data_IF_159096763232
#
_entry.id   IF_159096763232
#
_cell.length_a   1.000
_cell.length_b   1.000
_cell.length_c   1.000
_cell.angle_alpha   90.00
_cell.angle_beta   90.00
_cell.angle_gamma   90.00
#
_symmetry.space_group_name_H-M   'P 1'
#
loop_
_entity.id
_entity.type
_entity.pdbx_description
1 polymer ?
#
# COMPACT_ATOMS: atom_id res chain seq x y z
N UNK A 1 -14.18 -5.00 19.36
CA UNK A 1 -15.34 -4.84 18.10
C UNK A 1 -15.58 -3.12 18.26
N UNK A 2 -14.64 -2.44 17.72
CA UNK A 2 -15.17 -1.33 17.32
C UNK A 2 -16.10 -1.38 16.29
N UNK A 3 -17.10 -0.58 16.10
CA UNK A 3 -18.34 -0.58 15.53
C UNK A 3 -17.65 -0.11 14.04
N UNK A 4 -17.72 -1.69 13.37
CA UNK A 4 -17.38 -1.77 11.66
C UNK A 4 -17.88 -1.12 11.24
N UNK A 5 -18.32 -0.42 10.58
CA UNK A 5 -19.24 0.32 9.32
C UNK A 5 -20.08 -0.87 8.34
N UNK A 6 -21.19 -0.87 8.04
CA UNK A 6 -22.03 -2.16 7.50
C UNK A 6 -21.41 -2.64 6.22
N UNK A 7 -20.81 -1.94 5.33
CA UNK A 7 -20.18 -2.12 3.80
C UNK A 7 -19.00 -3.13 4.46
N UNK A 8 -17.87 -2.23 5.30
CA UNK A 8 -16.66 -3.26 5.62
C UNK A 8 -17.63 -4.77 6.29
N UNK A 9 -18.16 -4.88 6.96
CA UNK A 9 -18.76 -6.42 7.60
C UNK A 9 -19.63 -7.02 6.46
N UNK A 10 -20.54 -6.48 5.46
CA UNK A 10 -20.63 -6.90 4.23
C UNK A 10 -19.62 -7.69 3.79
N UNK A 11 -18.85 -6.70 3.35
CA UNK A 11 -17.31 -7.60 2.50
C UNK A 11 -16.92 -8.73 3.18
N UNK A 12 -16.56 -8.50 4.51
CA UNK A 12 -16.04 -9.71 5.37
C UNK A 12 -16.96 -10.63 5.17
N UNK A 13 -17.92 -10.95 5.39
CA UNK A 13 -18.81 -11.92 4.76
C UNK A 13 -18.67 -12.39 3.43
N UNK A 14 -18.42 -11.54 2.36
CA UNK A 14 -17.93 -12.22 0.96
C UNK A 14 -16.88 -12.86 1.18
N UNK A 15 -16.27 -12.18 1.88
CA UNK A 15 -14.79 -12.95 1.81
C UNK A 15 -14.57 -14.23 2.40
N UNK A 16 -15.71 -14.24 3.54
CA UNK A 16 -15.31 -15.38 4.51
C UNK A 16 -16.03 -16.34 3.37
N UNK A 17 -17.13 -16.25 2.56
CA UNK A 17 -18.31 -17.11 1.63
C UNK A 17 -17.18 -17.61 0.55
N UNK A 18 -16.23 -16.83 0.16
CA UNK A 18 -15.58 -17.40 -0.85
C UNK A 18 -14.40 -18.33 -0.37
N UNK A 19 -14.16 -18.30 0.92
CA UNK A 19 -13.26 -19.59 0.84
C UNK A 19 -13.83 -20.29 2.58
N UNK A 20 -14.39 -20.59 2.43
CA UNK A 20 -15.29 -21.65 3.41
C UNK A 20 -14.35 -22.63 4.44
N UNK A 21 -14.61 -22.19 5.54
CA UNK A 21 -13.31 -23.16 6.55
C UNK A 21 -12.10 -22.54 6.56
N UNK A 22 -11.60 -21.13 5.93
CA UNK A 22 -10.55 -20.66 6.01
C UNK A 22 -10.30 -19.54 6.59
N UNK A 23 -10.06 -18.77 7.83
CA UNK A 23 -10.04 -18.01 8.54
C UNK A 23 -9.24 -16.87 8.24
N UNK A 24 -9.73 -15.76 8.07
CA UNK A 24 -8.89 -14.47 7.82
C UNK A 24 -8.46 -13.69 8.73
N UNK A 25 -7.21 -13.47 8.80
CA UNK A 25 -6.77 -12.03 9.67
C UNK A 25 -6.03 -10.94 9.14
N UNK A 26 -7.17 -9.55 9.66
CA UNK A 26 -6.99 -8.49 9.25
C UNK A 26 -6.11 -7.81 10.21
N UNK A 27 -4.43 -7.15 10.26
CA UNK A 27 -4.02 -6.22 10.89
C UNK A 27 -4.02 -4.60 10.52
N UNK A 28 -4.14 -3.70 11.09
CA UNK A 28 -4.03 -2.35 11.32
C UNK A 28 -2.84 -1.95 11.53
N UNK A 29 -1.88 -1.23 10.81
CA UNK A 29 -0.44 -0.76 10.87
C UNK A 29 -0.39 0.36 10.27
N UNK A 30 0.45 1.36 10.95
CA UNK A 30 0.42 3.04 10.59
C UNK A 30 2.11 2.98 11.14
N UNK A 31 2.53 3.89 10.35
CA UNK A 31 4.12 4.21 10.11
C UNK A 31 4.44 5.33 11.26
N UNK A 32 5.11 5.55 11.86
CA UNK A 32 5.13 6.89 13.14
C UNK A 32 5.50 8.21 12.25
N UNK A 33 4.96 8.92 12.68
CA UNK A 33 5.17 10.78 11.53
C UNK A 33 4.33 10.37 10.35
N UNK A 34 3.09 9.38 10.17
CA UNK A 34 2.28 9.40 8.79
C UNK A 34 1.27 8.89 9.31
N UNK A 35 0.13 9.82 8.99
CA UNK A 35 -1.51 9.71 9.50
C UNK A 35 -2.15 8.62 8.57
N UNK A 36 -1.52 8.47 7.59
CA UNK A 36 -2.33 7.06 6.80
C UNK A 36 -2.21 6.04 7.81
N UNK A 37 -3.35 4.89 7.55
CA UNK A 37 -2.94 3.35 7.91
C UNK A 37 -3.35 2.55 7.02
N UNK A 38 -2.40 1.40 7.13
CA UNK A 38 -2.20 0.21 6.08
C UNK A 38 -3.00 -0.96 6.97
N UNK A 39 -4.11 -1.34 6.60
CA UNK A 39 -4.90 -2.70 6.26
C UNK A 39 -3.90 -3.60 5.31
N UNK A 40 -3.46 -4.59 6.34
CA UNK A 40 -3.30 -6.01 5.51
C UNK A 40 -4.42 -7.29 6.04
N UNK A 41 -4.72 -7.80 5.37
CA UNK A 41 -5.46 -8.97 4.89
C UNK A 41 -4.79 -10.66 5.00
N UNK A 42 -4.86 -11.20 5.60
CA UNK A 42 -3.68 -12.88 5.50
C UNK A 42 -5.07 -13.72 5.80
N UNK A 43 -4.45 -14.75 4.71
CA UNK A 43 -4.87 -16.09 5.04
C UNK A 43 -4.19 -16.75 6.63
N UNK A 44 -5.28 -16.49 7.36
CA UNK A 44 -4.63 -17.22 8.71
C UNK A 44 -4.28 -18.59 8.48
N UNK A 45 -4.18 -20.07 8.35
CA UNK A 45 -3.74 -20.86 7.92
C UNK A 45 -1.95 -21.11 7.20
N UNK A 46 -1.95 -20.51 6.17
CA UNK A 46 -0.95 -20.07 5.49
C UNK A 46 -0.05 -18.78 5.59
N UNK A 47 -0.37 -17.59 6.46
CA UNK A 47 -0.43 -16.79 6.55
C UNK A 47 0.05 -15.78 5.30
N UNK A 48 -0.05 -16.14 3.86
CA UNK A 48 -0.01 -15.79 2.59
C UNK A 48 -0.76 -14.11 2.96
N UNK A 49 -0.46 -13.22 2.08
CA UNK A 49 -1.20 -11.76 1.88
C UNK A 49 -2.21 -11.62 0.88
N UNK A 50 -3.61 -11.97 1.17
CA UNK A 50 -4.79 -11.74 0.00
C UNK A 50 -4.69 -10.27 0.02
N UNK A 51 -4.57 -9.29 0.61
CA UNK A 51 -4.68 -8.06 0.24
C UNK A 51 -4.11 -7.06 0.84
N UNK A 52 -3.77 -5.63 0.49
CA UNK A 52 -3.30 -4.66 1.45
C UNK A 52 -3.86 -3.74 1.21
N UNK A 53 -4.26 -2.42 1.79
CA UNK A 53 -4.90 -0.66 1.11
C UNK A 53 -4.08 0.40 2.21
N UNK A 54 -3.87 1.47 1.74
CA UNK A 54 -3.25 2.27 2.22
C UNK A 54 -4.71 3.15 2.34
N UNK A 55 -5.23 3.52 3.52
CA UNK A 55 -6.06 5.18 3.58
C UNK A 55 -5.57 6.15 4.28
N UNK A 56 -6.45 7.14 4.37
CA UNK A 56 -6.51 7.98 5.47
C UNK A 56 -6.76 7.88 6.95
N UNK A 57 -7.67 6.54 6.87
CA UNK A 57 -7.89 6.42 8.55
C UNK A 57 -8.26 4.94 8.29
N UNK A 58 -8.14 4.38 9.46
CA UNK A 58 -8.66 2.76 9.66
C UNK A 58 -9.72 2.07 8.86
N UNK A 59 -10.64 2.77 8.65
CA UNK A 59 -12.09 2.19 8.33
C UNK A 59 -11.51 1.64 6.38
N UNK A 60 -11.39 2.94 6.46
CA UNK A 60 -11.34 3.19 4.74
C UNK A 60 -9.98 1.94 4.18
N UNK A 61 -9.00 1.34 4.99
CA UNK A 61 -7.98 0.93 4.66
C UNK A 61 -8.53 -0.64 4.76
N UNK A 62 -9.28 -1.11 6.06
CA UNK A 62 -9.89 -1.70 5.90
C UNK A 62 -10.70 -2.60 5.05
N UNK A 63 -11.58 -1.36 4.74
CA UNK A 63 -12.76 -1.81 3.21
C UNK A 63 -11.84 -2.46 2.25
N UNK A 64 -11.01 -1.17 1.88
CA UNK A 64 -10.13 -1.44 0.62
C UNK A 64 -9.07 -2.71 1.06
N UNK A 65 -8.40 -3.02 1.81
CA UNK A 65 -7.61 -4.62 1.88
C UNK A 65 -8.82 -5.76 2.10
N UNK A 66 -9.81 -5.47 2.01
CA UNK A 66 -10.98 -6.60 2.12
C UNK A 66 -11.43 -6.82 0.35
N UNK A 67 -11.82 -5.21 -0.20
CA UNK A 67 -11.89 -5.75 -1.39
C UNK A 67 -11.01 -6.18 -2.24
N UNK A 68 -9.56 -5.34 -1.73
CA UNK A 68 -8.57 -6.25 -2.63
C UNK A 68 -8.60 -7.34 -2.82
N UNK A 69 -8.53 -8.26 -1.54
CA UNK A 69 -8.87 -9.65 -0.91
C UNK A 69 -9.82 -10.50 -2.05
N UNK A 70 -10.87 -9.63 -2.35
CA UNK A 70 -11.89 -10.45 -2.59
C UNK A 70 -12.11 -10.52 -3.89
N UNK A 71 -11.40 -9.43 -4.81
CA UNK A 71 -10.57 -9.12 -6.23
C UNK A 71 -10.02 -10.00 -6.81
N UNK A 72 -8.65 -10.44 -5.69
CA UNK A 72 -7.96 -11.65 -6.22
C UNK A 72 -8.03 -12.52 -5.84
N UNK A 73 -9.04 -13.20 -5.18
CA UNK A 73 -9.93 -14.20 -4.90
C UNK A 73 -10.40 -14.64 -6.14
N UNK A 74 -11.34 -14.00 -6.75
CA UNK A 74 -12.40 -13.84 -7.58
C UNK A 74 -11.76 -13.99 -9.29
N UNK A 75 -10.70 -12.94 -9.27
CA UNK A 75 -9.92 -13.24 -10.46
C UNK A 75 -8.32 -13.95 -10.45
N UNK A 76 -8.59 -15.41 -10.15
CA UNK A 76 -7.05 -15.57 -9.87
C UNK A 76 -6.50 -15.72 -11.47
N UNK A 77 -5.32 -16.31 -11.29
CA UNK A 77 -4.61 -16.18 -12.54
C UNK A 77 -4.20 -17.31 -13.06
N UNK A 78 -3.79 -17.49 -14.09
CA UNK A 78 -3.85 -18.32 -15.11
C UNK A 78 -3.00 -19.71 -14.21
N UNK A 79 -3.06 -20.86 -14.06
CA UNK A 79 -2.54 -22.39 -13.32
C UNK A 79 -1.21 -21.79 -12.37
N UNK A 80 -1.34 -21.65 -11.27
CA UNK A 80 -0.05 -21.41 -10.44
C UNK A 80 0.33 -20.19 -10.54
N UNK A 81 0.09 -19.28 -11.39
CA UNK A 81 0.38 -17.55 -11.33
C UNK A 81 0.10 -16.87 -10.70
N UNK A 82 -1.04 -17.11 -9.49
CA UNK A 82 -1.19 -16.47 -8.31
C UNK A 82 -2.38 -15.08 -9.37
N UNK A 83 -3.10 -14.04 -8.48
CA UNK A 83 -4.26 -13.68 -9.04
C UNK A 83 -3.03 -12.27 -9.68
N UNK A 84 -3.17 -12.05 -10.94
CA UNK A 84 -2.89 -10.32 -11.72
C UNK A 84 -3.28 -9.21 -10.90
N UNK A 85 -4.03 -9.77 -9.89
CA UNK A 85 -4.72 -8.37 -8.99
C UNK A 85 -3.58 -7.86 -8.12
N UNK A 86 -2.74 -7.03 -7.75
CA UNK A 86 -2.24 -6.44 -6.83
C UNK A 86 -2.85 -6.73 -5.71
N UNK A 87 -1.45 -7.45 -5.10
CA UNK A 87 -1.96 -7.52 -3.34
C UNK A 87 -1.92 -5.72 -2.90
N UNK A 88 -1.10 -4.83 -3.55
CA UNK A 88 -1.64 -3.48 -2.51
C UNK A 88 -2.44 -2.83 -3.34
N UNK A 89 -3.45 -1.98 -2.89
CA UNK A 89 -4.02 -0.99 -3.40
C UNK A 89 -4.00 0.32 -2.88
N UNK A 90 -3.69 1.17 -3.62
CA UNK A 90 -3.48 2.55 -3.48
C UNK A 90 -4.25 3.91 -3.82
N UNK A 91 -5.73 3.15 -4.11
CA UNK A 91 -6.77 3.94 -5.08
C UNK A 91 -7.09 5.27 -3.89
N UNK A 92 -6.66 5.10 -2.46
CA UNK A 92 -7.47 5.86 -1.18
C UNK A 92 -6.67 7.60 -2.38
N UNK A 93 -5.05 7.53 -2.97
CA UNK A 93 -4.44 8.44 -3.24
C UNK A 93 -4.99 9.08 -4.74
N UNK A 94 -5.91 8.51 -5.29
CA UNK A 94 -6.38 8.76 -6.27
C UNK A 94 -8.02 9.72 -5.55
N UNK A 95 -8.12 9.61 -5.11
CA UNK A 95 -10.05 10.14 -3.58
C UNK A 95 -9.85 10.90 -3.04
N UNK A 96 -8.33 10.68 -2.36
CA UNK A 96 -7.89 12.17 -1.34
C UNK A 96 -7.90 13.23 -1.90
N UNK A 97 -8.60 13.91 -1.19
CA UNK A 97 -8.10 15.52 -1.77
C UNK A 97 -7.06 16.44 -1.64
N UNK A 98 -6.78 17.39 -2.32
CA UNK A 98 -5.37 17.91 -2.40
C UNK A 98 -5.29 18.55 -0.82
N UNK A 99 -5.45 18.51 0.10
CA UNK A 99 -5.20 18.48 1.53
C UNK A 99 -4.76 18.00 2.06
N UNK A 100 -5.26 16.75 1.48
CA UNK A 100 -4.58 15.02 2.30
C UNK A 100 -3.56 14.76 1.65
N UNK A 101 -3.07 14.91 0.28
CA UNK A 101 -2.51 14.39 -0.02
C UNK A 101 -0.72 15.79 -0.08
N UNK A 102 -1.05 17.12 0.29
CA UNK A 102 -0.35 17.57 0.37
C UNK A 102 0.28 17.34 1.78
N UNK A 103 -0.65 16.75 3.10
CA UNK A 103 -0.15 16.67 3.85
C UNK A 103 0.58 15.35 4.06
N UNK A 104 -0.09 14.37 3.17
CA UNK A 104 0.37 12.85 2.75
C UNK A 104 2.25 13.10 2.80
N UNK A 105 1.75 13.99 1.75
CA UNK A 105 3.60 15.02 0.98
C UNK A 105 5.08 14.87 1.94
N UNK A 106 4.50 15.54 2.51
CA UNK A 106 4.70 16.67 3.78
C UNK A 106 5.26 15.61 4.72
N UNK A 107 4.48 14.37 5.17
CA UNK A 107 4.76 13.57 6.67
C UNK A 107 6.11 12.60 5.84
N UNK A 108 5.82 12.22 4.84
CA UNK A 108 6.78 11.17 3.65
C UNK A 108 8.37 11.70 3.61
N UNK A 109 7.78 12.87 3.70
CA UNK A 109 9.16 13.89 3.16
C UNK A 109 10.14 14.14 5.11
N UNK A 110 8.73 14.48 6.03
CA UNK A 110 9.22 14.72 7.13
C UNK A 110 10.13 13.37 7.69
N UNK A 111 9.27 12.38 6.74
CA UNK A 111 9.70 10.99 7.54
C UNK A 111 11.04 10.33 7.06
N UNK A 112 11.01 10.67 5.76
CA UNK A 112 12.39 10.60 4.61
C UNK A 112 13.91 10.80 5.62
N UNK A 113 13.64 12.56 5.73
CA UNK A 113 14.98 13.07 6.45
C UNK A 113 14.92 12.16 7.97
N UNK A 114 14.18 12.25 8.79
CA UNK A 114 14.56 11.78 10.09
C UNK A 114 15.06 10.35 9.90
N UNK A 115 14.58 9.60 9.08
CA UNK A 115 15.16 8.02 8.81
C UNK A 115 16.51 8.44 7.94
N UNK A 116 16.85 8.92 7.19
CA UNK A 116 18.10 9.28 6.24
C UNK A 116 17.91 8.31 5.22
N UNK A 117 16.67 8.14 4.49
CA UNK A 117 16.12 7.26 3.53
C UNK A 117 15.78 8.72 2.46
N UNK A 118 16.21 8.06 1.16
CA UNK A 118 15.47 8.37 0.06
C UNK A 118 14.57 7.47 -0.64
N UNK A 119 13.21 8.17 -0.80
CA UNK A 119 12.26 7.20 -1.96
C UNK A 119 12.80 6.68 -3.47
N UNK A 120 13.14 5.73 -4.24
CA UNK A 120 13.37 5.81 -5.37
C UNK A 120 12.31 4.63 -6.19
N UNK A 121 11.57 5.16 -7.05
CA UNK A 121 10.96 4.70 -7.73
C UNK A 121 11.51 4.31 -9.14
N UNK A 122 10.88 3.43 -10.01
CA UNK A 122 11.05 3.85 -11.43
C UNK A 122 9.96 4.96 -12.22
N UNK A 123 10.35 5.74 -13.04
CA UNK A 123 9.81 6.17 -13.64
C UNK A 123 8.97 5.48 -15.07
N UNK A 124 7.58 5.23 -15.07
CA UNK A 124 6.90 5.01 -16.83
C UNK A 124 6.93 6.25 -17.45
N UNK A 125 7.84 6.29 -18.21
CA UNK A 125 8.13 6.94 -19.30
C UNK A 125 7.23 7.36 -20.06
N UNK A 126 7.06 6.31 -20.29
CA UNK A 126 6.35 5.67 -21.84
C UNK A 126 4.53 4.67 -21.55
N UNK A 127 4.08 4.28 -21.48
CA UNK A 127 3.07 3.59 -21.35
C UNK A 127 2.13 3.15 -23.02
N UNK A 128 2.09 1.88 -23.06
CA UNK A 128 2.08 1.79 -24.57
C UNK A 128 0.38 1.88 -24.95
N UNK A 129 0.00 2.46 -23.99
CA UNK A 129 -1.79 2.89 -24.12
C UNK A 129 -2.30 4.06 -24.30
N UNK A 130 -1.06 4.88 -23.03
CA UNK A 130 -1.38 6.45 -22.49
C UNK A 130 -0.65 7.38 -23.28
N UNK A 131 0.89 6.75 -23.87
CA UNK A 131 1.61 7.42 -24.43
C UNK A 131 2.73 8.07 -23.16
N UNK A 132 3.62 9.18 -23.54
CA UNK A 132 4.37 9.49 -22.08
C UNK A 132 3.77 10.27 -21.05
N UNK A 133 4.05 9.30 -19.65
CA UNK A 133 3.60 9.57 -18.56
C UNK A 133 3.99 10.36 -17.66
N UNK A 134 4.18 11.62 -16.89
CA UNK A 134 4.69 12.10 -15.95
C UNK A 134 4.45 11.30 -14.42
N UNK A 135 4.04 10.11 -14.81
CA UNK A 135 3.89 9.57 -13.36
C UNK A 135 5.18 8.37 -12.96
N UNK A 136 5.43 8.47 -11.59
CA UNK A 136 6.42 6.98 -10.95
C UNK A 136 5.62 5.86 -11.29
N UNK A 137 5.88 4.56 -11.20
CA UNK A 137 4.86 3.58 -11.44
C UNK A 137 6.01 2.35 -10.98
N UNK A 138 5.52 1.34 -10.63
CA UNK A 138 6.30 0.60 -9.98
C UNK A 138 6.97 0.47 -8.77
N UNK A 139 7.54 -0.42 -8.02
CA UNK A 139 8.24 -0.59 -7.00
C UNK A 139 9.04 0.34 -6.34
N UNK A 140 7.97 1.26 -5.19
CA UNK A 140 9.37 2.26 -4.39
C UNK A 140 9.68 1.58 -3.61
N UNK A 141 11.41 1.75 -3.69
CA UNK A 141 12.35 1.60 -2.29
C UNK A 141 13.00 3.22 -1.45
N UNK A 142 12.89 2.36 -0.76
CA UNK A 142 13.29 3.39 0.78
C UNK A 142 15.32 2.59 0.05
N UNK A 143 15.96 3.67 0.13
CA UNK A 143 17.35 3.61 0.18
C UNK A 143 17.91 4.70 1.20
N UNK A 144 18.97 4.25 2.13
CA UNK A 144 19.90 4.84 2.87
C UNK A 144 20.28 6.12 2.03
N UNK A 145 20.27 7.68 2.43
CA UNK A 145 21.28 8.12 2.03
C UNK A 145 22.85 8.02 2.44
N UNK A 146 23.49 7.54 1.55
CA UNK A 146 25.05 7.95 2.73
C UNK A 146 25.12 9.20 2.35
N UNK A 147 25.79 9.53 3.54
CA UNK A 147 26.33 11.06 3.56
C UNK A 147 27.41 10.87 2.46
N UNK A 148 27.60 12.11 1.82
CA UNK A 148 29.29 12.44 1.16
C UNK A 148 29.90 12.39 1.88
N UNK A 149 30.90 11.57 1.53
CA UNK A 149 32.26 11.75 2.33
C UNK A 149 32.84 13.06 1.93
N UNK A 150 33.30 13.63 3.38
CA UNK A 150 33.58 14.84 3.45
C UNK A 150 34.95 14.98 2.51
N UNK A 151 34.78 16.12 1.44
CA UNK A 151 36.08 16.35 0.73
C UNK A 151 36.84 16.32 2.08
N UNK A 152 38.04 15.31 1.88
CA UNK A 152 39.43 15.82 2.45
C UNK A 152 39.76 16.99 1.36
N UNK A 153 39.63 18.16 1.69
CA UNK A 153 40.31 19.13 1.56
C UNK A 153 41.62 19.28 2.65
N UNK A 154 43.17 18.39 2.18
CA UNK A 154 43.86 18.29 2.30
C UNK A 154 45.29 19.54 1.77
N UNK A 155 45.12 19.93 3.58
CA UNK A 155 45.73 21.51 3.07
C UNK A 155 47.29 21.56 2.23
N UNK A 156 47.51 21.82 1.15
CA UNK A 156 49.01 22.46 0.70
C UNK A 156 49.31 24.21 0.71
#
# INVERSE_FOLDING_TARGET
DEVSDPETRRLRKILDGLSPGRPHHIQLSHVPGIDWRLSTVTDAATGAVLGRAWAPDAEGAVRDGVSTAIARAQVPGPDGAGSPVSALCTNALLLADAGDLASLDTQVSAHARAHHVRYAGQPLREDPVLGELPFWHGPVQARPIRPLAAEENDEH
#
